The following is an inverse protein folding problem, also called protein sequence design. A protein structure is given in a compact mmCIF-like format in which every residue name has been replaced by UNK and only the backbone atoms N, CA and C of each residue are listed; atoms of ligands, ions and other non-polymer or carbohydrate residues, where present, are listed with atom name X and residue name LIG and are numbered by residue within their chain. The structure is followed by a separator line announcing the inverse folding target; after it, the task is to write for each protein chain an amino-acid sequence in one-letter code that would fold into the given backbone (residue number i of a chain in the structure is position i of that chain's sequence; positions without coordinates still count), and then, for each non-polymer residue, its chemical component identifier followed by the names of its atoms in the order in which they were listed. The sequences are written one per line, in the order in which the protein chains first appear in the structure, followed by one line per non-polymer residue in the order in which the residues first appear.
data_IF_194854139188
#
_entry.id   IF_194854139188
#
_cell.length_a   1.000
_cell.length_b   1.000
_cell.length_c   1.000
_cell.angle_alpha   90.00
_cell.angle_beta   90.00
_cell.angle_gamma   90.00
#
_symmetry.space_group_name_H-M   'P 1'
#
loop_
_entity.id
_entity.type
_entity.pdbx_description
1 polymer ?
#
# COMPACT_ATOMS: atom_id res chain seq x y z
N UNK A 1 14.06 4.58 10.19
CA UNK A 1 13.05 4.59 9.08
C UNK A 1 12.06 5.25 10.30
N UNK A 2 11.38 5.91 9.98
CA UNK A 2 10.17 6.05 10.93
C UNK A 2 8.87 6.41 10.44
N UNK A 3 7.47 5.80 10.18
CA UNK A 3 6.08 6.01 9.25
C UNK A 3 5.33 6.10 10.19
N UNK A 4 4.57 7.31 9.72
CA UNK A 4 3.04 7.09 10.09
C UNK A 4 1.75 6.60 9.30
N UNK A 5 1.22 6.52 9.76
CA UNK A 5 -0.26 6.13 9.07
C UNK A 5 -1.66 6.41 9.57
N UNK A 6 -2.15 6.90 9.08
CA UNK A 6 -3.37 7.63 9.27
C UNK A 6 -4.68 6.69 8.91
N UNK A 7 -5.81 5.87 9.05
CA UNK A 7 -7.44 5.99 8.06
C UNK A 7 -8.18 6.41 8.39
N UNK A 8 -8.77 7.43 7.71
CA UNK A 8 -10.29 8.22 8.05
C UNK A 8 -11.16 7.64 6.86
N UNK A 9 -12.47 7.14 7.51
CA UNK A 9 -13.52 6.47 6.80
C UNK A 9 -14.81 7.13 6.57
N UNK A 10 -15.37 7.41 5.66
CA UNK A 10 -16.44 8.40 5.20
C UNK A 10 -17.64 7.33 4.88
N UNK A 11 -18.59 7.34 4.29
CA UNK A 11 -19.43 6.74 3.83
C UNK A 11 -19.60 6.03 2.54
N UNK A 12 -19.14 6.76 1.87
CA UNK A 12 -18.33 6.32 0.36
C UNK A 12 -17.22 5.99 0.20
N UNK A 13 -15.97 6.20 0.92
CA UNK A 13 -14.99 5.45 1.05
C UNK A 13 -14.23 5.99 1.88
N UNK A 14 -12.61 5.16 2.10
CA UNK A 14 -12.21 5.38 2.93
C UNK A 14 -10.69 5.87 2.39
N UNK A 15 -10.05 6.96 3.23
CA UNK A 15 -9.28 7.60 2.74
C UNK A 15 -7.51 7.14 3.44
N UNK A 16 -6.61 6.20 3.17
CA UNK A 16 -5.11 6.14 3.51
C UNK A 16 -4.26 7.36 3.53
N UNK A 17 -3.84 7.62 4.30
CA UNK A 17 -2.44 8.17 4.32
C UNK A 17 -1.23 7.42 5.22
N UNK A 18 -0.61 7.31 4.24
CA UNK A 18 1.02 6.89 5.00
C UNK A 18 2.08 8.00 4.87
N UNK A 19 3.03 8.31 5.69
CA UNK A 19 4.08 8.97 5.89
C UNK A 19 5.25 8.13 5.69
N UNK A 20 6.02 8.05 4.98
CA UNK A 20 7.53 7.04 5.23
C UNK A 20 8.44 8.16 5.26
N UNK A 21 9.19 8.31 6.81
CA UNK A 21 10.29 8.53 6.77
C UNK A 21 11.96 7.99 6.93
N UNK A 22 12.42 8.44 5.56
CA UNK A 22 13.16 7.69 5.30
C UNK A 22 14.75 8.38 5.90
N UNK A 23 15.26 7.82 6.55
CA UNK A 23 16.72 9.24 7.55
C UNK A 23 18.09 8.31 6.65
N UNK A 24 19.03 9.46 6.46
CA UNK A 24 20.27 9.04 5.67
C UNK A 24 20.56 9.72 5.19
N UNK A 25 21.28 9.35 4.18
CA UNK A 25 22.39 10.35 3.30
C UNK A 25 21.67 11.31 1.90
N UNK A 26 20.59 10.75 1.54
CA UNK A 26 19.41 11.39 1.25
C UNK A 26 18.01 10.83 1.98
N UNK A 27 17.58 12.03 2.53
CA UNK A 27 16.25 12.22 3.17
C UNK A 27 15.21 11.38 2.26
N UNK A 28 14.53 10.90 2.28
CA UNK A 28 13.25 10.69 1.17
C UNK A 28 12.16 10.91 1.67
N UNK A 29 10.98 11.57 1.51
CA UNK A 29 9.46 11.35 2.15
C UNK A 29 8.93 10.82 1.20
N UNK A 30 8.12 9.52 1.39
CA UNK A 30 7.22 8.68 0.56
C UNK A 30 5.59 8.93 1.30
N UNK A 31 4.89 9.71 0.16
CA UNK A 31 3.27 9.71 0.65
C UNK A 31 2.92 8.62 0.00
N UNK A 32 1.98 7.89 0.51
CA UNK A 32 0.77 7.32 0.07
C UNK A 32 -0.20 7.30 0.42
N UNK A 33 -0.97 8.10 -0.39
CA UNK A 33 -2.75 8.43 -0.17
C UNK A 33 -3.37 7.26 -0.76
N UNK A 34 -3.96 6.72 -0.24
CA UNK A 34 -5.19 5.82 -1.10
C UNK A 34 -6.59 6.26 -1.16
N UNK A 35 -7.43 6.63 -1.68
CA UNK A 35 -8.96 6.27 -1.47
C UNK A 35 -9.23 4.48 -1.67
N UNK A 36 -10.33 4.08 -0.90
CA UNK A 36 -10.21 2.96 -1.13
C UNK A 36 -11.66 2.61 -1.10
N UNK A 37 -12.46 1.73 -1.99
CA UNK A 37 -14.29 1.75 -1.96
C UNK A 37 -14.14 0.71 -0.51
N UNK A 38 -15.04 1.06 0.57
CA UNK A 38 -15.42 -0.01 1.37
C UNK A 38 -15.80 -1.15 0.86
N UNK A 39 -15.51 -2.19 1.98
CA UNK A 39 -15.75 -3.82 1.53
C UNK A 39 -17.16 -3.68 2.10
N UNK A 40 -17.82 -4.44 0.59
CA UNK A 40 -19.57 -5.13 1.05
C UNK A 40 -18.81 -6.06 1.80
N UNK A 41 -20.07 -6.40 2.49
CA UNK A 41 -20.58 -7.26 3.60
C UNK A 41 -19.87 -9.05 3.08
N UNK A 42 -19.13 -9.51 3.54
CA UNK A 42 -18.57 -10.94 3.16
C UNK A 42 -17.89 -10.86 2.44
N UNK A 43 -17.59 -9.34 1.55
CA UNK A 43 -16.19 -9.39 0.25
C UNK A 43 -15.17 -10.18 0.59
N UNK A 44 -14.03 -10.47 0.09
CA UNK A 44 -12.75 -10.61 0.58
C UNK A 44 -11.46 -10.04 -0.18
N UNK A 45 -12.19 -8.76 -0.88
CA UNK A 45 -11.67 -7.46 -1.88
C UNK A 45 -12.43 -6.58 -1.69
N UNK A 46 -11.47 -5.20 -2.32
CA UNK A 46 -11.83 -4.02 -2.29
C UNK A 46 -11.27 -3.31 -3.30
N UNK A 47 -11.40 -2.59 -4.00
CA UNK A 47 -10.92 -1.53 -4.91
C UNK A 47 -10.05 -0.35 -4.48
N UNK A 48 -9.06 0.25 -4.63
CA UNK A 48 -8.46 1.44 -4.37
C UNK A 48 -7.53 1.69 -5.71
N UNK A 49 -7.50 3.71 -5.19
CA UNK A 49 -7.11 4.43 -6.47
C UNK A 49 -6.00 5.06 -5.84
N UNK A 50 -4.69 5.51 -6.44
CA UNK A 50 -3.65 6.40 -5.64
C UNK A 50 -3.52 7.51 -7.06
N UNK A 51 -3.21 8.55 -6.37
CA UNK A 51 -2.37 9.26 -7.47
C UNK A 51 -1.55 10.02 -7.04
N UNK A 52 0.40 9.41 -8.20
CA UNK A 52 1.41 9.66 -7.75
C UNK A 52 1.78 10.29 -8.35
N UNK A 53 2.93 11.99 -8.12
CA UNK A 53 2.96 12.64 -9.16
C UNK A 53 4.15 12.33 -9.92
N UNK A 54 4.57 11.06 -9.85
CA UNK A 54 5.83 11.18 -10.62
C UNK A 54 5.24 9.37 -11.30
N UNK A 55 4.00 8.86 -10.72
CA UNK A 55 3.85 7.31 -11.47
C UNK A 55 2.46 7.31 -12.46
N UNK A 56 1.51 8.91 -11.65
CA UNK A 56 0.72 8.96 -12.27
C UNK A 56 -0.74 8.15 -11.25
N UNK A 57 -1.98 7.71 -11.94
CA UNK A 57 -2.43 7.32 -11.33
C UNK A 57 -2.12 5.74 -11.06
N UNK A 58 -2.33 5.10 -9.95
CA UNK A 58 -2.01 3.60 -9.68
C UNK A 58 -3.66 3.19 -9.38
N UNK A 59 -3.86 2.08 -9.81
CA UNK A 59 -5.18 1.93 -9.59
C UNK A 59 -4.88 0.51 -9.36
N UNK A 60 -5.42 -0.29 -7.85
CA UNK A 60 -5.65 -1.66 -7.39
C UNK A 60 -6.53 -2.55 -6.47
N UNK A 61 -5.83 -3.63 -5.90
CA UNK A 61 -7.53 -3.79 -5.46
C UNK A 61 -6.33 -4.78 -3.88
N UNK A 62 -7.27 -4.57 -2.64
CA UNK A 62 -6.57 -5.30 -1.85
C UNK A 62 -7.65 -6.40 -1.39
N UNK A 63 -6.98 -7.66 -1.01
CA UNK A 63 -7.45 -9.16 -1.08
C UNK A 63 -6.96 -9.32 0.85
N UNK A 64 -8.13 -9.70 0.99
CA UNK A 64 -8.27 -10.77 2.26
C UNK A 64 -7.53 -11.77 2.30
N UNK A 65 -6.61 -12.76 2.57
CA UNK A 65 -6.11 -13.97 2.55
C UNK A 65 -5.45 -14.97 3.95
N UNK A 66 -6.23 -15.09 4.56
CA UNK A 66 -6.15 -15.66 6.19
C UNK A 66 -5.50 -14.81 7.07
N UNK A 67 -4.01 -14.56 7.21
CA UNK A 67 -3.42 -13.35 7.61
C UNK A 67 -3.29 -12.22 7.26
N UNK A 68 -3.91 -12.67 5.89
CA UNK A 68 -2.50 -11.53 4.75
C UNK A 68 -3.41 -10.54 4.10
N UNK A 69 -3.43 -9.63 4.03
CA UNK A 69 -3.76 -7.94 3.18
C UNK A 69 -2.79 -8.52 1.72
N UNK A 70 -3.41 -8.73 0.82
CA UNK A 70 -2.89 -8.64 -0.51
C UNK A 70 -2.77 -7.46 -1.51
N UNK A 71 -2.02 -6.69 -2.15
CA UNK A 71 -2.33 -5.54 -2.97
C UNK A 71 -1.80 -5.81 -3.83
N UNK A 72 -2.28 -5.41 -5.15
CA UNK A 72 -1.95 -5.72 -6.79
C UNK A 72 -2.18 -4.56 -7.21
N UNK A 73 -1.69 -4.06 -7.94
CA UNK A 73 -1.73 -2.85 -8.63
C UNK A 73 -1.01 -2.12 -9.94
N UNK A 74 -1.68 -1.40 -10.69
CA UNK A 74 -0.88 -0.88 -12.05
C UNK A 74 -1.21 0.41 -11.86
N UNK A 75 -0.41 0.98 -13.13
CA UNK A 75 -0.82 2.15 -13.69
C UNK A 75 -1.47 2.03 -14.88
N UNK A 76 -2.32 3.07 -15.75
CA UNK A 76 -3.67 2.64 -16.39
C UNK A 76 -2.98 2.36 -18.06
N UNK A 77 -1.63 2.29 -18.39
CA UNK A 77 -0.63 2.41 -19.35
C UNK A 77 0.30 0.62 -18.93
N UNK A 78 0.04 -0.10 -17.80
CA UNK A 78 0.67 -1.03 -17.12
C UNK A 78 2.12 -1.02 -17.07
N UNK A 79 2.94 -0.20 -17.49
CA UNK A 79 4.50 0.27 -17.35
C UNK A 79 4.63 0.27 -16.19
N UNK A 80 3.65 0.67 -14.73
CA UNK A 80 4.31 0.57 -13.58
C UNK A 80 3.17 -0.10 -12.99
N UNK A 81 3.95 -1.56 -12.39
CA UNK A 81 2.68 -2.43 -11.64
C UNK A 81 3.57 -2.77 -10.22
N UNK A 82 3.33 -3.25 -9.79
CA UNK A 82 3.70 -3.81 -7.94
C UNK A 82 2.61 -4.53 -6.97
N UNK A 83 3.34 -5.52 -6.33
CA UNK A 83 2.45 -6.08 -5.44
C UNK A 83 2.76 -5.72 -3.90
N UNK A 84 1.90 -5.96 -2.68
CA UNK A 84 2.28 -6.06 -1.78
C UNK A 84 1.78 -6.68 -0.70
N UNK A 85 2.41 -7.52 0.13
CA UNK A 85 1.67 -8.42 1.30
C UNK A 85 2.02 -7.85 2.59
N UNK A 86 1.03 -7.29 3.06
CA UNK A 86 0.96 -6.83 4.72
C UNK A 86 0.64 -8.15 5.46
N UNK A 87 0.89 -8.77 6.32
CA UNK A 87 1.33 -10.04 7.09
C UNK A 87 0.97 -9.77 8.28
N UNK A 88 0.02 -10.34 9.04
CA UNK A 88 -0.58 -9.73 10.41
C UNK A 88 0.63 -11.00 11.28
N UNK A 89 1.09 -10.66 11.83
CA UNK A 89 2.24 -12.04 12.38
C UNK A 89 1.96 -12.02 14.11
N UNK A 90 1.34 -11.12 14.71
CA UNK A 90 0.71 -11.15 16.06
C UNK A 90 -0.42 -10.11 16.22
N UNK A 91 -0.93 -10.08 17.60
CA UNK A 91 -1.96 -9.35 17.84
C UNK A 91 -1.42 -7.63 17.57
N UNK A 92 0.06 -7.42 17.57
CA UNK A 92 0.74 -5.51 17.44
C UNK A 92 1.48 -5.76 16.61
N UNK A 93 1.87 -7.33 15.92
CA UNK A 93 3.01 -6.73 14.91
C UNK A 93 2.56 -7.54 13.71
N UNK A 94 3.19 -6.57 12.51
CA UNK A 94 2.86 -6.83 11.28
C UNK A 94 4.49 -6.90 10.35
N UNK A 95 4.50 -7.55 9.23
CA UNK A 95 5.25 -7.80 8.11
C UNK A 95 4.85 -7.37 7.07
N UNK A 96 5.32 -6.30 6.46
CA UNK A 96 5.16 -6.01 5.05
C UNK A 96 6.13 -6.37 4.14
N UNK A 97 5.92 -6.81 2.62
CA UNK A 97 6.71 -7.16 1.71
C UNK A 97 6.71 -6.37 0.43
N UNK A 98 7.04 -6.33 -0.74
CA UNK A 98 6.79 -5.59 -1.61
C UNK A 98 7.45 -5.44 -2.64
N UNK A 99 7.17 -4.80 -3.95
CA UNK A 99 7.74 -4.72 -5.13
C UNK A 99 7.51 -4.07 -6.53
N UNK A 100 8.02 -3.22 -6.52
CA UNK A 100 7.54 -2.28 -8.32
C UNK A 100 8.53 -2.70 -9.04
N UNK A 101 7.53 -2.29 -9.87
CA UNK A 101 8.16 -2.83 -11.45
C UNK A 101 7.53 -1.73 -12.20
N UNK A 102 8.64 -1.40 -13.26
CA UNK A 102 8.41 -0.79 -14.81
C UNK A 102 9.13 -1.58 -15.85
N UNK A 103 7.76 -2.17 -16.79
CA UNK A 103 7.21 -3.38 -17.37
C UNK A 103 7.88 -4.60 -16.79
N UNK A 104 8.96 -5.28 -17.26
CA UNK A 104 9.41 -6.22 -16.49
C UNK A 104 10.43 -6.46 -15.68
N UNK A 105 11.05 -5.09 -15.21
CA UNK A 105 12.66 -4.79 -14.64
C UNK A 105 11.94 -4.26 -13.45
N UNK A 106 12.68 -5.23 -11.87
CA UNK A 106 12.07 -4.78 -10.46
C UNK A 106 13.30 -3.19 -10.63
N UNK A 107 12.01 -2.18 -10.27
CA UNK A 107 12.96 -1.15 -9.69
C UNK A 107 13.25 -0.83 -8.29
N UNK A 108 12.22 -1.57 -7.45
CA UNK A 108 12.37 -1.21 -5.93
C UNK A 108 11.72 -2.67 -5.45
N UNK A 109 12.19 -2.77 -4.04
CA UNK A 109 11.95 -3.70 -3.44
C UNK A 109 11.75 -3.39 -2.16
N UNK A 110 10.75 -3.87 -0.80
CA UNK A 110 10.85 -3.70 0.38
C UNK A 110 10.37 -4.94 1.03
N UNK A 111 11.18 -4.60 2.61
CA UNK A 111 10.89 -5.20 3.49
C UNK A 111 10.82 -4.50 5.06
N UNK A 112 9.51 -4.63 5.80
CA UNK A 112 9.36 -3.77 6.61
C UNK A 112 8.76 -4.39 7.89
N UNK A 113 9.21 -4.34 9.32
CA UNK A 113 8.48 -4.85 10.34
C UNK A 113 7.35 -3.71 10.84
N UNK A 114 6.16 -3.71 11.28
CA UNK A 114 5.14 -2.51 11.54
C UNK A 114 4.75 -2.85 12.89
N UNK A 115 4.27 -2.13 13.73
CA UNK A 115 3.78 -2.42 15.43
C UNK A 115 2.52 -1.61 15.43
N UNK A 116 1.84 -1.95 15.48
CA UNK A 116 0.19 -1.26 15.78
C UNK A 116 0.57 -0.36 17.63
N UNK A 117 0.30 0.48 17.18
CA UNK A 117 0.24 1.74 18.47
C UNK A 117 -1.39 1.99 19.59
#
# INVERSE_FOLDING_TARGET
MSGETSIRHEESKWHFEGVLRVRGNRPALQHNRYEIEPMRAGARSTHWTSSNPVLGTLRGRFVLAGDSILSFYSSPTGRYHGFECLQQRDQSRYSVRGAMMEEDKVISTWALELTAA
#
